data_IF_605111095869
#
_entry.id   IF_605111095869
#
_cell.length_a   1.000
_cell.length_b   1.000
_cell.length_c   1.000
_cell.angle_alpha   90.00
_cell.angle_beta   90.00
_cell.angle_gamma   90.00
#
_symmetry.space_group_name_H-M   'P 1'
#
loop_
_entity.id
_entity.type
_entity.pdbx_description
1 polymer ?
#
# COMPACT_ATOMS: atom_id res chain seq x y z
N UNK A 1 16.40 25.79 10.37
CA UNK A 1 15.62 25.69 11.37
C UNK A 1 15.79 24.53 12.72
N UNK A 2 16.64 23.79 12.24
CA UNK A 2 16.99 22.84 13.58
C UNK A 2 18.36 22.34 14.31
N UNK A 3 19.03 22.97 13.21
CA UNK A 3 20.84 22.36 13.65
C UNK A 3 21.57 23.20 14.82
N UNK A 4 20.76 23.93 15.81
CA UNK A 4 21.93 24.93 16.62
C UNK A 4 21.70 24.23 18.25
N UNK A 5 20.52 23.32 18.47
CA UNK A 5 20.19 22.94 19.68
C UNK A 5 19.97 21.42 19.03
N UNK A 6 19.80 20.76 18.24
CA UNK A 6 19.01 19.75 18.22
C UNK A 6 19.64 18.67 17.54
N UNK A 7 20.39 18.81 16.79
CA UNK A 7 21.95 18.07 16.08
C UNK A 7 21.09 18.12 14.83
N UNK A 8 22.39 17.63 13.62
CA UNK A 8 21.62 16.89 12.18
C UNK A 8 21.00 15.86 12.45
N UNK A 9 20.01 15.38 11.66
CA UNK A 9 19.10 14.65 11.47
C UNK A 9 19.07 13.77 9.85
N UNK A 10 19.59 13.23 9.40
CA UNK A 10 19.90 12.08 8.88
C UNK A 10 18.64 11.33 7.78
N UNK A 11 17.34 11.41 8.74
CA UNK A 11 15.95 11.35 8.16
C UNK A 11 14.77 12.01 8.62
N UNK A 12 13.54 11.55 8.93
CA UNK A 12 12.41 12.43 9.39
C UNK A 12 11.60 11.06 9.18
N UNK A 13 10.13 10.98 10.19
CA UNK A 13 8.88 10.27 9.72
C UNK A 13 8.21 10.62 8.55
N UNK A 14 7.62 9.99 7.91
CA UNK A 14 6.67 10.72 6.97
C UNK A 14 5.30 11.45 7.71
N UNK A 15 4.98 11.37 9.10
CA UNK A 15 3.82 12.23 9.41
C UNK A 15 4.25 13.70 10.21
N UNK A 16 5.83 14.10 10.05
CA UNK A 16 6.46 14.97 10.13
C UNK A 16 6.01 15.56 8.52
N UNK A 17 5.79 15.79 7.72
CA UNK A 17 5.17 15.77 6.57
C UNK A 17 3.77 16.80 6.87
N UNK A 18 2.98 16.22 7.91
CA UNK A 18 1.55 17.06 8.06
C UNK A 18 1.89 18.79 8.99
N UNK A 19 3.27 18.18 10.03
CA UNK A 19 3.80 19.69 10.35
C UNK A 19 4.57 20.81 9.52
N UNK A 20 4.89 20.23 8.18
CA UNK A 20 5.50 21.31 7.35
C UNK A 20 4.17 22.18 6.63
N UNK A 21 2.99 21.98 6.37
CA UNK A 21 1.95 22.13 6.31
C UNK A 21 1.69 23.78 7.18
N UNK A 22 1.51 23.48 8.65
CA UNK A 22 1.24 24.12 9.61
C UNK A 22 2.55 25.24 10.09
N UNK A 23 3.48 25.32 9.59
CA UNK A 23 4.49 26.25 9.51
C UNK A 23 4.50 27.49 8.69
N UNK A 24 4.38 28.61 8.91
CA UNK A 24 4.12 29.72 8.31
C UNK A 24 5.10 30.80 8.52
N UNK A 25 5.48 31.45 6.82
CA UNK A 25 6.17 32.81 7.50
C UNK A 25 6.80 33.98 8.35
N UNK A 26 7.85 34.40 8.88
CA UNK A 26 7.77 35.35 9.88
C UNK A 26 7.33 35.95 8.52
N UNK A 27 6.52 37.39 9.03
CA UNK A 27 5.70 38.45 8.62
C UNK A 27 4.67 38.37 7.30
N UNK A 28 4.62 37.22 7.13
CA UNK A 28 3.28 36.79 5.93
C UNK A 28 2.69 35.16 6.23
N UNK A 29 1.56 35.15 6.94
CA UNK A 29 0.70 34.30 7.31
C UNK A 29 0.26 33.29 6.29
N UNK A 30 0.06 34.21 4.98
CA UNK A 30 -0.53 33.22 3.99
C UNK A 30 0.18 32.49 3.31
N UNK A 31 1.80 32.81 3.07
CA UNK A 31 2.71 31.90 2.54
C UNK A 31 2.95 30.74 4.00
N UNK A 32 2.84 29.04 3.66
CA UNK A 32 3.51 28.10 4.83
C UNK A 32 4.69 27.32 3.84
N UNK A 33 5.48 26.83 4.93
CA UNK A 33 6.75 26.26 4.57
C UNK A 33 6.70 24.95 3.35
N UNK A 34 5.04 24.74 3.50
CA UNK A 34 5.17 23.64 2.04
C UNK A 34 4.84 24.45 0.87
N UNK A 35 4.32 25.20 0.89
CA UNK A 35 3.93 26.44 -0.17
C UNK A 35 5.25 27.03 -0.62
N UNK A 36 6.71 27.14 0.16
CA UNK A 36 7.72 27.97 -0.60
C UNK A 36 8.66 26.60 -1.29
N UNK A 37 8.30 25.30 -0.62
CA UNK A 37 8.97 24.15 -0.88
C UNK A 37 8.49 23.68 -2.03
N UNK A 38 7.26 23.97 -2.28
CA UNK A 38 6.48 23.53 -4.30
C UNK A 38 6.94 24.88 -4.79
N UNK A 39 6.51 25.89 -4.66
CA UNK A 39 7.57 27.15 -5.04
C UNK A 39 9.17 26.57 -5.94
N UNK A 40 10.09 26.77 -4.99
CA UNK A 40 11.19 25.91 -5.70
C UNK A 40 11.60 25.15 -6.24
N UNK A 41 10.18 23.76 -6.22
CA UNK A 41 10.15 22.23 -6.48
C UNK A 41 9.77 22.99 -8.17
N UNK A 42 8.73 24.05 -8.21
CA UNK A 42 8.27 24.33 -9.77
C UNK A 42 9.49 24.90 -10.41
N UNK A 43 10.13 25.61 -9.62
CA UNK A 43 11.31 26.70 -10.40
C UNK A 43 12.57 25.94 -10.13
N UNK A 44 13.41 24.97 -9.61
CA UNK A 44 14.77 24.46 -9.74
C UNK A 44 14.48 22.90 -10.28
N UNK A 45 12.87 22.01 -9.60
CA UNK A 45 13.27 20.79 -9.79
C UNK A 45 11.62 20.29 -10.85
N UNK A 46 11.09 21.07 -12.16
CA UNK A 46 9.70 20.68 -12.76
C UNK A 46 9.44 19.30 -12.91
N UNK A 47 10.52 18.69 -12.99
CA UNK A 47 10.40 16.95 -13.60
C UNK A 47 9.59 16.34 -11.87
N UNK A 48 9.88 16.54 -11.03
CA UNK A 48 9.50 16.00 -9.56
C UNK A 48 8.07 16.52 -9.71
N UNK A 49 7.56 17.54 -10.52
CA UNK A 49 5.55 17.72 -10.35
C UNK A 49 5.24 16.67 -10.71
N UNK A 50 5.55 15.34 -11.32
CA UNK A 50 5.28 14.44 -12.48
C UNK A 50 5.02 13.20 -11.30
N UNK A 51 5.69 13.40 -10.07
CA UNK A 51 5.31 12.25 -9.01
C UNK A 51 3.85 11.70 -9.00
N UNK A 52 2.93 12.51 -8.67
CA UNK A 52 1.76 12.10 -8.89
C UNK A 52 1.25 11.41 -10.25
N UNK A 53 1.50 11.34 -10.91
CA UNK A 53 1.18 9.94 -12.30
C UNK A 53 2.02 8.62 -11.17
N UNK A 54 3.22 8.77 -10.92
CA UNK A 54 3.77 7.45 -10.67
C UNK A 54 3.08 6.91 -9.59
N UNK A 55 1.93 7.23 -8.67
CA UNK A 55 1.23 6.71 -7.47
C UNK A 55 -0.11 6.45 -7.59
N UNK A 56 -0.16 6.84 -8.92
CA UNK A 56 -1.28 6.99 -9.92
C UNK A 56 -2.94 6.20 -8.92
N UNK A 57 -2.56 4.62 -8.02
CA UNK A 57 -3.11 3.57 -7.59
C UNK A 57 -3.30 4.17 -5.74
N UNK A 58 -2.80 5.14 -5.62
CA UNK A 58 -2.16 5.25 -3.66
C UNK A 58 -3.64 5.46 -3.23
N UNK A 59 -4.48 6.44 -3.57
CA UNK A 59 -5.88 6.31 -2.76
C UNK A 59 -7.07 4.86 -2.88
N UNK A 60 -6.51 4.07 -4.47
CA UNK A 60 -7.66 2.70 -4.41
C UNK A 60 -7.04 2.10 -3.45
N UNK A 61 -5.15 1.99 -3.10
CA UNK A 61 -4.83 0.62 -2.72
C UNK A 61 -4.89 1.62 -0.83
N UNK A 62 -5.18 2.78 -0.52
CA UNK A 62 -5.47 3.31 0.67
C UNK A 62 -6.85 2.33 1.24
N UNK A 63 -7.75 2.21 0.16
CA UNK A 63 -9.41 1.36 0.66
C UNK A 63 -9.24 0.27 0.88
N UNK A 64 -8.01 -0.57 1.00
CA UNK A 64 -7.72 -1.90 0.54
C UNK A 64 -7.59 -2.60 2.20
N UNK A 65 -7.93 -3.89 2.44
CA UNK A 65 -7.28 -4.49 4.04
C UNK A 65 -6.97 -5.52 3.30
N UNK A 66 -5.47 -5.54 3.70
CA UNK A 66 -4.49 -6.69 2.80
C UNK A 66 -5.28 -7.94 4.01
N UNK A 67 -5.45 -7.84 5.44
CA UNK A 67 -5.80 -8.70 6.44
C UNK A 67 -7.16 -9.44 5.61
N UNK A 68 -8.32 -8.92 5.11
CA UNK A 68 -9.67 -8.98 5.08
C UNK A 68 -9.11 -10.52 3.49
N UNK A 69 -8.24 -9.54 2.39
CA UNK A 69 -8.38 -10.32 1.41
C UNK A 69 -7.34 -11.55 1.43
N UNK A 70 -6.61 -11.44 2.09
CA UNK A 70 -5.60 -12.66 2.68
C UNK A 70 -7.02 -13.95 3.66
N UNK A 71 -7.84 -13.56 4.25
CA UNK A 71 -8.71 -14.56 4.78
C UNK A 71 -9.53 -15.03 3.98
N UNK A 72 -10.28 -14.29 2.73
CA UNK A 72 -10.53 -14.36 1.93
C UNK A 72 -10.61 -15.40 0.63
N UNK A 73 -9.26 -15.40 0.87
CA UNK A 73 -7.98 -16.58 -0.52
C UNK A 73 -7.92 -17.35 0.46
N UNK A 74 -7.75 -17.68 1.68
CA UNK A 74 -7.83 -18.99 2.34
C UNK A 74 -8.67 -19.65 2.11
N UNK A 75 -10.18 -18.75 2.57
CA UNK A 75 -11.28 -19.10 2.30
C UNK A 75 -11.51 -20.04 1.10
N UNK A 76 -11.29 -19.36 0.08
CA UNK A 76 -11.39 -20.11 -1.66
C UNK A 76 -10.30 -20.85 -1.55
N UNK A 77 -9.16 -21.13 -1.11
CA UNK A 77 -8.44 -22.31 -1.23
C UNK A 77 -9.11 -23.17 -0.87
N UNK A 78 -9.76 -22.91 0.72
CA UNK A 78 -9.92 -24.29 1.69
C UNK A 78 -11.64 -24.64 0.76
N UNK A 79 -12.12 -24.25 0.08
CA UNK A 79 -13.38 -24.04 -0.17
C UNK A 79 -13.14 -24.84 -1.16
N UNK A 80 -12.01 -24.79 -2.70
CA UNK A 80 -11.54 -25.67 -3.48
C UNK A 80 -10.82 -26.89 -3.62
N UNK A 81 -10.46 -27.55 -2.26
CA UNK A 81 -9.72 -28.15 -1.86
C UNK A 81 -11.08 -29.16 -0.72
N UNK A 82 -12.00 -29.22 -0.36
CA UNK A 82 -13.17 -29.40 0.34
C UNK A 82 -14.06 -29.64 -1.46
N UNK A 83 -13.94 -29.36 -2.47
CA UNK A 83 -14.54 -29.05 -3.59
C UNK A 83 -14.12 -30.03 -4.32
N UNK A 84 -12.41 -30.62 -4.45
CA UNK A 84 -12.13 -31.32 -5.05
C UNK A 84 -11.79 -32.89 -4.47
N UNK A 85 -11.76 -32.60 -3.19
CA UNK A 85 -12.09 -34.00 -2.61
C UNK A 85 -13.63 -34.54 -2.78
N UNK A 86 -14.70 -33.94 -2.55
CA UNK A 86 -16.22 -34.04 -3.21
C UNK A 86 -16.06 -35.01 -4.64
N UNK A 87 -15.08 -34.46 -5.81
CA UNK A 87 -15.04 -34.81 -6.87
C UNK A 87 -14.30 -36.06 -7.13
N UNK A 88 -13.17 -36.30 -5.96
CA UNK A 88 -12.58 -37.69 -5.83
C UNK A 88 -13.74 -38.65 -5.68
N UNK A 89 -14.64 -38.52 -4.85
CA UNK A 89 -15.62 -39.16 -4.45
C UNK A 89 -17.15 -39.66 -5.12
N UNK A 90 -16.95 -38.71 -6.00
CA UNK A 90 -18.37 -38.35 -7.14
C UNK A 90 -17.31 -38.27 -8.22
N UNK A 91 -16.91 -39.13 -9.22
CA UNK A 91 -15.65 -38.92 -10.32
C UNK A 91 -16.59 -38.95 -11.99
N UNK A 92 -18.03 -39.11 -11.50
CA UNK A 92 -18.72 -39.06 -12.72
C UNK A 92 -19.12 -37.74 -12.76
N UNK A 93 -19.39 -36.85 -11.35
CA UNK A 93 -19.89 -35.58 -12.13
C UNK A 93 -18.96 -34.45 -12.90
N UNK A 94 -19.58 -34.33 -13.94
CA UNK A 94 -18.59 -33.85 -15.56
C UNK A 94 -18.74 -32.18 -14.92
N UNK A 95 -19.75 -31.80 -14.09
CA UNK A 95 -20.28 -30.21 -13.97
C UNK A 95 -19.05 -30.06 -12.71
N UNK A 96 -18.81 -30.52 -12.00
CA UNK A 96 -17.74 -30.34 -10.68
C UNK A 96 -16.38 -30.43 -10.62
N UNK A 97 -16.01 -31.44 -12.32
CA UNK A 97 -15.47 -31.69 -12.95
C UNK A 97 -14.43 -30.45 -13.42
N UNK A 98 -15.48 -29.41 -14.04
CA UNK A 98 -15.14 -28.70 -14.69
C UNK A 98 -14.62 -27.92 -14.22
N UNK A 99 -15.62 -27.39 -12.90
CA UNK A 99 -14.79 -25.97 -11.78
C UNK A 99 -13.94 -26.16 -11.66
N UNK A 100 -13.95 -27.35 -10.87
CA UNK A 100 -12.24 -27.64 -10.29
C UNK A 100 -10.96 -27.38 -11.14
N UNK A 101 -11.44 -27.65 -12.28
CA UNK A 101 -10.08 -27.60 -13.37
C UNK A 101 -9.76 -26.12 -13.96
N UNK A 102 -11.43 -25.26 -13.86
CA UNK A 102 -10.99 -24.04 -13.88
C UNK A 102 -10.53 -22.88 -13.06
N UNK A 103 -11.24 -23.47 -11.77
CA UNK A 103 -11.30 -22.93 -10.24
C UNK A 103 -9.84 -23.00 -9.83
N UNK A 104 -8.98 -24.22 -9.85
CA UNK A 104 -7.68 -24.31 -9.68
C UNK A 104 -6.70 -23.58 -9.98
N UNK A 105 -6.43 -23.31 -11.34
CA UNK A 105 -5.24 -21.99 -11.89
C UNK A 105 -5.45 -20.70 -11.30
N UNK A 106 -7.08 -20.32 -11.29
CA UNK A 106 -7.13 -18.90 -10.90
C UNK A 106 -7.53 -19.02 -9.49
N UNK A 107 -7.10 -19.66 -8.19
CA UNK A 107 -7.34 -19.47 -7.01
C UNK A 107 -5.83 -19.53 -6.69
N UNK A 108 -4.70 -20.65 -7.30
CA UNK A 108 -3.24 -20.58 -7.59
C UNK A 108 -2.53 -19.34 -7.96
N UNK A 109 -3.28 -18.64 -9.29
CA UNK A 109 -2.96 -17.44 -9.56
C UNK A 109 -2.82 -16.04 -8.40
N UNK A 110 -4.20 -16.19 -7.94
CA UNK A 110 -4.67 -15.34 -6.84
C UNK A 110 -3.84 -15.34 -5.56
N UNK A 111 -3.35 -16.90 -5.13
CA UNK A 111 -2.58 -16.97 -3.53
C UNK A 111 -1.72 -16.28 -4.00
N UNK A 112 -0.52 -16.18 -5.24
CA UNK A 112 0.54 -15.96 -5.65
C UNK A 112 0.33 -14.24 -5.95
N UNK A 113 -0.65 -13.87 -6.54
CA UNK A 113 -0.35 -12.33 -6.75
C UNK A 113 -1.02 -11.71 -5.44
N UNK A 114 -1.58 -12.27 -4.27
CA UNK A 114 -1.59 -11.64 -2.87
C UNK A 114 -0.32 -12.36 -2.36
N UNK A 115 0.97 -12.92 -2.40
CA UNK A 115 1.99 -12.81 -1.95
C UNK A 115 2.50 -11.90 -2.44
N UNK A 116 2.89 -11.63 -3.31
CA UNK A 116 3.63 -10.57 -4.16
C UNK A 116 3.35 -9.17 -3.48
N UNK A 117 1.45 -8.80 -3.88
CA UNK A 117 1.24 -7.97 -2.99
C UNK A 117 1.85 -7.59 -1.58
N UNK A 118 1.49 -8.81 -1.04
CA UNK A 118 2.30 -8.66 0.89
C UNK A 118 3.44 -8.31 1.07
N UNK A 119 4.45 -9.10 0.18
CA UNK A 119 6.05 -8.44 0.04
C UNK A 119 5.71 -7.15 -0.30
N UNK A 120 5.31 -6.70 -1.66
CA UNK A 120 5.74 -4.95 -1.89
C UNK A 120 5.25 -4.34 -1.03
N UNK A 121 4.14 -4.59 -0.20
CA UNK A 121 3.48 -3.96 1.01
C UNK A 121 4.87 -3.86 1.62
N UNK A 122 5.40 -4.56 2.43
CA UNK A 122 6.20 -4.75 4.05
C UNK A 122 7.22 -4.03 3.25
N UNK A 123 7.62 -4.08 2.37
CA UNK A 123 8.91 -3.31 1.28
C UNK A 123 8.74 -1.65 1.52
N UNK A 124 7.45 -1.44 0.78
CA UNK A 124 7.50 0.16 1.24
C UNK A 124 7.05 0.68 2.53
N UNK A 125 6.55 -0.16 3.64
CA UNK A 125 6.38 0.08 4.89
C UNK A 125 7.92 0.30 5.38
N UNK A 126 8.95 -0.73 5.24
CA UNK A 126 9.83 -0.86 5.70
C UNK A 126 11.09 0.29 5.51
N UNK A 127 10.65 0.87 4.54
CA UNK A 127 11.46 1.84 3.10
C UNK A 127 10.74 3.27 3.70
N UNK A 128 10.13 3.44 4.16
CA UNK A 128 9.57 4.25 4.99
C UNK A 128 9.46 4.75 6.77
N UNK A 129 10.17 3.59 7.22
CA UNK A 129 10.69 3.67 8.38
C UNK A 129 9.80 3.88 9.39
N UNK A 130 8.15 3.13 9.03
CA UNK A 130 7.27 2.46 9.42
C UNK A 130 7.42 1.55 10.35
N UNK A 131 7.38 1.48 11.80
CA UNK A 131 7.73 0.48 12.39
C UNK A 131 6.47 -0.92 11.72
N UNK A 132 6.61 -2.33 11.76
CA UNK A 132 5.46 -3.19 11.52
C UNK A 132 4.28 -3.51 12.02
N UNK A 133 4.51 -2.57 13.34
CA UNK A 133 2.80 -2.35 13.97
C UNK A 133 1.34 -2.44 13.53
N UNK A 134 1.93 -1.52 12.08
CA UNK A 134 0.26 -0.91 10.99
C UNK A 134 0.05 -2.33 10.03
N UNK A 135 0.02 -3.38 9.96
CA UNK A 135 -0.16 -4.19 8.80
C UNK A 135 -1.12 -4.32 8.27
N UNK A 136 -1.61 -2.74 7.70
CA UNK A 136 -2.94 -2.54 7.02
C UNK A 136 -2.74 -1.66 6.09
N UNK A 137 -2.64 -1.23 4.33
CA UNK A 137 -3.05 -0.26 3.92
C UNK A 137 -3.77 0.59 4.11
N UNK A 138 -5.25 0.12 5.03
CA UNK A 138 -5.98 1.51 5.13
C UNK A 138 -5.20 2.55 6.02
N UNK A 139 -4.73 2.37 7.23
CA UNK A 139 -4.08 3.51 7.56
C UNK A 139 -2.87 4.05 7.09
N UNK A 140 -2.11 3.43 6.38
CA UNK A 140 -0.79 3.49 5.60
C UNK A 140 -0.64 4.41 4.86
N UNK A 141 -1.48 4.05 3.38
CA UNK A 141 -1.50 5.23 2.36
C UNK A 141 -2.26 6.71 2.37
N UNK A 142 -3.59 6.54 3.23
CA UNK A 142 -3.82 7.92 3.75
C UNK A 142 -2.70 9.05 4.19
N UNK A 143 -1.74 8.73 4.92
CA UNK A 143 -0.92 9.21 6.01
C UNK A 143 0.48 9.59 4.92
N UNK A 144 0.54 9.25 3.11
CA UNK A 144 1.45 9.26 2.76
C UNK A 144 1.33 10.39 1.47
#
# INVERSE_FOLDING_TARGET
MNSSRRGGVFGFRLQSLDIVSDTRAPGDRSTTLMGFVAGVVREKYPNVLEFVNEVTYLEKAATVSLQLLGVDIRQMSRGLKETTKELVENKQNKKLKKFCLEAEPRVTRLEADFATANEAFQEVVHTLGRTQKLPNPMPFFPSC
#
